data_IF_093059765777
#
_entry.id   IF_093059765777
#
_cell.length_a   1.000
_cell.length_b   1.000
_cell.length_c   1.000
_cell.angle_alpha   90.00
_cell.angle_beta   90.00
_cell.angle_gamma   90.00
#
_symmetry.space_group_name_H-M   'P 1'
#
loop_
_entity.id
_entity.type
_entity.pdbx_description
1 polymer ?
#
# COMPACT_ATOMS: atom_id res chain seq x y z
N UNK A 1 -17.52 8.92 -4.20
CA UNK A 1 -15.65 7.76 -4.61
C UNK A 1 -15.40 7.80 -3.09
N UNK A 2 -14.90 6.97 -2.68
CA UNK A 2 -14.87 6.50 -1.03
C UNK A 2 -13.18 6.67 -0.72
N UNK A 3 -12.67 7.42 -1.40
CA UNK A 3 -11.01 8.09 -0.97
C UNK A 3 -10.54 8.80 -2.26
N UNK A 4 -9.60 9.76 -1.90
CA UNK A 4 -8.42 10.07 -3.06
C UNK A 4 -7.41 10.08 -2.44
N UNK A 5 -6.88 8.90 -1.50
CA UNK A 5 -5.98 8.75 -0.82
C UNK A 5 -4.66 7.50 -1.64
N UNK A 6 -3.49 8.33 -1.54
CA UNK A 6 -2.50 7.75 -2.28
C UNK A 6 -1.74 6.42 -1.20
N UNK A 7 -1.80 5.44 -2.30
CA UNK A 7 -1.00 3.93 -1.40
C UNK A 7 0.21 3.75 -2.04
N UNK A 8 1.57 3.98 -1.21
CA UNK A 8 2.45 3.85 -1.94
C UNK A 8 2.65 2.35 -1.99
N UNK A 9 2.95 1.30 -2.69
CA UNK A 9 3.31 0.24 -2.84
C UNK A 9 4.37 -0.58 -3.29
N UNK A 10 5.14 -1.26 -2.45
CA UNK A 10 6.82 -1.84 -2.91
C UNK A 10 6.18 -3.19 -3.74
N UNK A 11 6.85 -3.65 -4.48
CA UNK A 11 7.14 -4.94 -5.35
C UNK A 11 7.66 -6.13 -4.97
N UNK A 12 8.78 -6.44 -4.89
CA UNK A 12 9.60 -7.51 -4.31
C UNK A 12 9.60 -7.07 -2.69
N UNK A 13 8.72 -8.91 -2.60
CA UNK A 13 8.26 -9.16 -1.49
C UNK A 13 7.39 -8.65 -1.00
N UNK A 14 6.51 -7.86 -1.66
CA UNK A 14 5.22 -7.38 -1.63
C UNK A 14 3.81 -7.48 -2.27
N UNK A 15 4.01 -7.57 -3.64
CA UNK A 15 3.55 -7.56 -4.92
C UNK A 15 3.35 -9.16 -4.85
N UNK A 16 4.95 -9.29 -5.51
CA UNK A 16 5.64 -10.92 -5.73
C UNK A 16 6.08 -11.10 -4.77
N UNK A 17 6.41 -12.75 -4.87
CA UNK A 17 7.71 -12.99 -4.04
C UNK A 17 9.17 -12.31 -4.24
N UNK A 18 10.24 -12.27 -3.11
CA UNK A 18 11.67 -11.65 -3.70
C UNK A 18 12.37 -12.47 -4.36
N UNK A 19 12.52 -11.99 -5.61
CA UNK A 19 13.55 -12.68 -6.57
C UNK A 19 14.09 -11.61 -7.47
N UNK A 20 14.66 -10.80 -6.86
CA UNK A 20 15.57 -9.72 -7.57
C UNK A 20 16.27 -10.59 -8.25
N UNK A 21 17.14 -9.83 -9.27
CA UNK A 21 16.49 -9.11 -10.11
C UNK A 21 15.41 -9.45 -11.18
N UNK A 22 14.72 -10.84 -10.84
CA UNK A 22 13.83 -11.41 -11.66
C UNK A 22 12.36 -11.02 -11.06
N UNK A 23 11.23 -11.40 -11.73
CA UNK A 23 10.00 -11.07 -10.67
C UNK A 23 9.44 -12.57 -10.38
N UNK A 24 9.00 -12.34 -8.93
CA UNK A 24 8.65 -13.38 -8.42
C UNK A 24 7.65 -14.05 -8.52
N UNK A 25 6.70 -14.99 -8.06
CA UNK A 25 5.39 -15.50 -7.89
C UNK A 25 4.91 -14.33 -7.54
N UNK A 26 3.24 -14.22 -7.81
CA UNK A 26 2.44 -13.21 -7.33
C UNK A 26 2.41 -13.79 -5.75
N UNK A 27 2.09 -12.98 -5.00
CA UNK A 27 1.71 -13.24 -3.70
C UNK A 27 -0.17 -13.44 -3.80
N UNK A 28 -0.62 -14.10 -3.05
CA UNK A 28 -2.03 -14.55 -2.72
C UNK A 28 -2.52 -13.46 -2.82
N UNK A 29 -3.80 -13.47 -3.56
CA UNK A 29 -5.16 -11.78 -3.62
C UNK A 29 -4.43 -10.41 -4.00
N UNK A 30 -2.73 -10.80 -4.32
CA UNK A 30 -2.25 -9.10 -4.77
C UNK A 30 -3.24 -8.53 -5.64
N UNK A 31 -3.26 -8.88 -6.63
CA UNK A 31 -3.53 -7.94 -7.83
C UNK A 31 -5.37 -7.45 -7.50
N UNK A 32 -6.19 -8.98 -7.43
CA UNK A 32 -7.46 -8.45 -6.60
C UNK A 32 -7.28 -7.62 -5.93
N UNK A 33 -6.65 -7.03 -4.66
CA UNK A 33 -6.71 -6.41 -3.82
C UNK A 33 -6.51 -5.03 -4.35
N UNK A 34 -5.22 -4.83 -5.06
CA UNK A 34 -4.80 -3.96 -6.16
C UNK A 34 -6.06 -2.83 -6.33
N UNK A 35 -6.75 -3.87 -7.47
CA UNK A 35 -7.77 -3.71 -8.04
C UNK A 35 -8.55 -3.03 -7.37
N UNK A 36 -9.07 -3.94 -6.23
CA UNK A 36 -10.23 -3.08 -5.21
C UNK A 36 -10.07 -2.00 -4.62
N UNK A 37 -8.51 -1.62 -4.33
CA UNK A 37 -8.11 -0.44 -3.38
C UNK A 37 -8.65 0.60 -4.70
N UNK A 38 -7.91 0.31 -6.59
CA UNK A 38 -8.38 0.99 -6.94
C UNK A 38 -9.83 1.76 -7.30
N UNK A 39 -10.83 0.45 -7.40
CA UNK A 39 -11.95 0.73 -7.95
C UNK A 39 -12.95 1.32 -6.87
N UNK A 40 -11.66 1.50 -5.35
CA UNK A 40 -12.84 2.23 -4.71
C UNK A 40 -12.21 3.82 -4.38
N UNK A 41 -10.85 4.19 -5.07
CA UNK A 41 -10.71 5.43 -5.30
C UNK A 41 -9.94 5.38 -4.88
N UNK A 42 -8.74 4.52 -4.23
CA UNK A 42 -7.33 4.84 -4.01
C UNK A 42 -6.02 5.08 -5.34
N UNK A 43 -5.04 5.82 -5.04
CA UNK A 43 -4.58 5.98 -6.25
C UNK A 43 -3.27 5.12 -5.56
N UNK A 44 -2.93 4.47 -6.44
CA UNK A 44 -1.61 3.60 -6.19
C UNK A 44 -0.41 3.84 -6.65
N UNK A 45 0.50 3.89 -6.02
CA UNK A 45 1.80 4.14 -6.45
C UNK A 45 3.05 3.11 -6.17
N UNK A 46 3.37 3.12 -7.05
CA UNK A 46 4.35 2.10 -7.18
C UNK A 46 5.94 2.40 -6.48
N UNK A 47 6.09 1.74 -5.48
CA UNK A 47 7.50 2.61 -5.07
C UNK A 47 8.19 1.27 -4.76
N UNK A 48 9.36 1.21 -5.68
CA UNK A 48 10.39 -0.04 -5.43
C UNK A 48 12.10 0.72 -5.76
N UNK A 49 12.79 -0.14 -5.40
CA UNK A 49 13.89 0.37 -5.19
C UNK A 49 14.40 -0.79 -7.17
N UNK A 50 13.33 -1.07 -7.87
CA UNK A 50 13.73 -1.17 -9.12
C UNK A 50 14.01 -0.27 -9.90
N UNK A 51 14.88 -0.24 -10.59
CA UNK A 51 15.17 1.31 -11.81
C UNK A 51 15.40 0.35 -13.18
N UNK A 52 15.59 1.53 -14.26
CA UNK A 52 15.76 1.47 -15.72
C UNK A 52 15.07 0.19 -15.87
N UNK A 53 15.60 -0.94 -16.85
CA UNK A 53 14.97 -2.27 -17.13
C UNK A 53 13.96 -2.83 -16.27
N UNK A 54 14.52 -3.30 -14.81
CA UNK A 54 13.85 -4.09 -14.33
C UNK A 54 12.62 -3.37 -13.49
N UNK A 55 12.63 -2.03 -13.56
CA UNK A 55 11.38 -1.53 -13.50
C UNK A 55 10.43 -1.05 -14.37
N UNK A 56 11.11 -1.34 -15.55
CA UNK A 56 9.64 -1.30 -17.47
C UNK A 56 9.34 -2.97 -16.86
N UNK A 57 10.33 -3.96 -16.50
CA UNK A 57 9.59 -4.99 -16.46
C UNK A 57 8.17 -5.49 -15.09
N UNK A 58 8.55 -4.85 -14.01
CA UNK A 58 7.77 -4.65 -13.00
C UNK A 58 6.45 -4.01 -12.82
N UNK A 59 6.38 -2.60 -14.05
CA UNK A 59 5.28 -1.72 -14.11
C UNK A 59 4.73 -2.42 -15.45
N UNK A 60 5.10 -2.97 -16.47
CA UNK A 60 4.72 -4.32 -17.64
C UNK A 60 4.13 -5.07 -16.92
N UNK A 61 4.26 -5.70 -16.16
CA UNK A 61 3.81 -7.08 -15.09
C UNK A 61 2.77 -6.63 -14.53
N UNK A 62 2.47 -5.40 -13.61
CA UNK A 62 1.84 -5.02 -13.50
C UNK A 62 0.42 -4.51 -13.93
N UNK A 63 0.68 -4.36 -15.36
CA UNK A 63 -0.08 -3.57 -16.24
C UNK A 63 -0.91 -4.80 -17.03
N UNK A 64 -0.47 -6.18 -17.18
CA UNK A 64 -0.41 -7.19 -17.93
C UNK A 64 -1.51 -8.02 -16.75
N UNK A 65 -1.35 -7.92 -15.66
CA UNK A 65 -2.17 -8.43 -14.14
C UNK A 65 -3.08 -7.52 -14.33
N UNK A 66 -3.58 -5.76 -14.91
CA UNK A 66 -4.81 -5.55 -14.99
C UNK A 66 -4.31 -4.17 -13.72
N UNK A 67 -3.24 -4.13 -13.10
CA UNK A 67 -3.10 -3.17 -12.40
C UNK A 67 -2.18 -2.14 -13.08
N UNK A 68 -2.83 -0.50 -13.33
CA UNK A 68 -2.44 0.42 -13.99
C UNK A 68 -1.63 1.60 -12.42
N UNK A 69 -0.77 1.93 -12.43
CA UNK A 69 -0.37 3.01 -10.83
C UNK A 69 -0.71 4.37 -11.47
N UNK A 70 -1.16 5.22 -10.72
CA UNK A 70 -1.24 6.59 -11.01
C UNK A 70 0.52 7.01 -10.59
N UNK A 71 1.58 6.97 -10.35
CA UNK A 71 2.46 7.00 -10.53
C UNK A 71 3.79 5.93 -10.05
N UNK A 72 4.78 6.08 -10.64
CA UNK A 72 6.27 5.46 -10.31
C UNK A 72 7.29 5.97 -10.05
N UNK A 73 8.11 4.95 -8.86
CA UNK A 73 8.93 6.11 -7.81
C UNK A 73 8.88 7.93 -7.64
N UNK A 74 7.05 7.97 -7.92
CA UNK A 74 7.30 9.60 -7.55
C UNK A 74 5.55 9.68 -7.04
N UNK A 75 5.69 10.93 -6.43
CA UNK A 75 4.67 11.51 -5.81
C UNK A 75 3.35 11.70 -6.36
N UNK A 76 3.51 12.02 -7.77
CA UNK A 76 2.47 11.93 -8.83
C UNK A 76 2.82 11.76 -10.40
N UNK A 77 1.72 11.66 -10.70
CA UNK A 77 1.99 11.28 -12.51
C UNK A 77 2.79 12.64 -12.87
N UNK A 78 3.82 12.50 -14.22
CA UNK A 78 4.38 13.32 -14.44
C UNK A 78 5.48 14.20 -13.43
N UNK A 79 5.96 14.02 -12.40
CA UNK A 79 6.70 14.40 -11.55
C UNK A 79 8.31 14.46 -12.20
N UNK A 80 8.53 15.63 -12.47
CA UNK A 80 10.11 15.70 -12.77
C UNK A 80 10.77 16.50 -11.39
N UNK A 81 11.75 15.31 -11.07
CA UNK A 81 12.42 15.41 -9.94
C UNK A 81 13.61 16.19 -10.19
N UNK A 82 14.05 17.46 -8.91
CA UNK A 82 14.71 18.04 -8.98
C UNK A 82 15.04 18.26 -7.57
N UNK A 83 16.44 17.84 -7.79
CA UNK A 83 16.97 17.45 -6.23
C UNK A 83 17.40 19.12 -5.47
N UNK A 84 17.37 19.91 -5.74
CA UNK A 84 17.58 21.25 -5.22
C UNK A 84 16.53 21.85 -4.46
N UNK A 85 15.33 21.52 -4.53
CA UNK A 85 13.83 21.98 -3.85
C UNK A 85 12.84 20.98 -3.81
N UNK A 86 13.15 19.54 -4.19
CA UNK A 86 12.35 18.73 -3.59
C UNK A 86 13.20 17.21 -3.08
N UNK A 87 12.02 17.21 -2.14
CA UNK A 87 12.41 15.55 -1.22
C UNK A 87 12.94 14.42 -1.79
N UNK A 88 13.50 13.50 -1.37
CA UNK A 88 13.63 11.97 -2.37
C UNK A 88 12.66 11.06 -1.74
N UNK A 89 11.87 11.44 -0.54
CA UNK A 89 10.46 10.73 0.20
C UNK A 89 9.61 11.23 -0.73
N UNK A 90 9.04 10.25 -1.22
CA UNK A 90 7.33 10.33 -1.85
C UNK A 90 6.21 10.71 -1.35
N UNK A 91 5.66 11.57 -1.75
CA UNK A 91 4.38 12.14 -0.38
C UNK A 91 3.05 10.89 -0.91
N UNK A 92 2.89 10.29 0.21
CA UNK A 92 2.04 9.33 0.01
C UNK A 92 1.16 9.00 1.38
N UNK A 93 0.01 8.68 1.33
CA UNK A 93 -0.70 8.56 2.74
C UNK A 93 -0.44 7.30 3.45
N UNK A 94 -0.40 6.06 3.15
CA UNK A 94 0.23 4.93 3.31
C UNK A 94 1.33 4.64 2.53
N UNK A 95 2.17 3.41 3.15
CA UNK A 95 3.06 2.25 2.40
C UNK A 95 3.00 1.25 3.03
N UNK A 96 3.00 0.17 2.00
CA UNK A 96 2.58 -1.29 2.11
C UNK A 96 3.88 -1.35 1.52
N UNK A 97 4.58 -2.21 2.45
CA UNK A 97 5.99 -2.46 2.41
C UNK A 97 6.61 -3.71 3.04
N UNK A 98 6.68 -5.29 3.14
CA UNK A 98 7.55 -6.42 3.25
C UNK A 98 8.27 -6.05 4.55
N UNK A 99 9.12 -5.16 4.16
CA UNK A 99 10.36 -4.45 5.15
C UNK A 99 9.55 -3.50 6.12
N UNK A 100 8.23 -2.89 6.34
CA UNK A 100 7.99 -2.52 7.56
C UNK A 100 8.46 -2.63 8.20
N UNK A 101 8.19 -2.06 9.62
CA UNK A 101 7.94 -3.10 11.06
C UNK A 101 6.99 -3.86 11.52
N UNK A 102 6.84 -4.59 11.72
CA UNK A 102 6.65 -6.02 11.70
C UNK A 102 6.43 -6.92 10.82
N UNK A 103 6.44 -6.81 9.89
CA UNK A 103 6.38 -7.44 8.57
C UNK A 103 4.96 -7.04 7.72
N UNK A 104 5.08 -7.57 6.64
CA UNK A 104 3.84 -7.96 5.66
C UNK A 104 2.61 -8.94 6.33
N UNK A 105 1.53 -8.73 6.38
CA UNK A 105 0.81 -9.24 7.21
C UNK A 105 0.00 -10.08 6.01
N UNK A 106 0.06 -9.77 4.65
CA UNK A 106 -0.44 -10.17 3.39
C UNK A 106 -1.82 -9.41 3.21
N UNK A 107 -1.97 -9.62 1.56
CA UNK A 107 -3.12 -8.94 0.93
C UNK A 107 -4.43 -8.55 1.76
N UNK A 108 -5.02 -9.53 2.20
CA UNK A 108 -6.26 -9.65 2.47
C UNK A 108 -6.47 -8.92 4.27
N UNK A 109 -5.55 -8.70 5.15
CA UNK A 109 -5.19 -8.20 5.85
C UNK A 109 -4.56 -6.77 5.95
N UNK A 110 -3.79 -6.48 4.84
CA UNK A 110 -3.42 -5.11 4.19
C UNK A 110 -4.93 -4.46 3.88
N UNK A 111 -5.82 -5.69 3.14
CA UNK A 111 -7.03 -4.44 2.96
C UNK A 111 -8.46 -3.93 3.96
N UNK A 112 -8.28 -5.23 4.67
CA UNK A 112 -8.69 -5.15 6.48
C UNK A 112 -8.55 -4.10 7.06
N UNK A 113 -7.05 -3.59 7.34
CA UNK A 113 -6.42 -2.67 7.78
C UNK A 113 -6.72 -1.26 7.49
N UNK A 114 -7.19 -1.13 5.81
CA UNK A 114 -7.09 0.15 5.61
C UNK A 114 -8.63 0.44 5.51
N UNK A 115 -9.08 -0.30 5.43
CA UNK A 115 -10.64 -0.30 5.35
C UNK A 115 -11.40 -0.31 6.60
N UNK A 116 -11.53 -0.67 7.31
CA UNK A 116 -11.65 -1.04 8.73
C UNK A 116 -10.86 0.32 9.35
N UNK A 117 -9.81 0.83 9.54
CA UNK A 117 -8.79 2.12 9.64
C UNK A 117 -8.50 1.38 10.55
N UNK A 118 -8.09 0.46 10.94
CA UNK A 118 -6.87 -0.27 12.43
C UNK A 118 -6.06 0.76 11.92
N UNK A 119 -5.95 0.74 13.44
CA UNK A 119 -4.53 1.53 14.37
C UNK A 119 -3.74 0.18 15.11
N UNK A 120 -2.35 0.39 15.08
CA UNK A 120 -1.57 -0.15 16.15
C UNK A 120 -1.33 0.18 17.20
N UNK A 121 -1.24 0.18 18.62
CA UNK A 121 -0.98 0.44 19.53
C UNK A 121 0.29 -0.70 19.96
N UNK A 122 1.32 0.33 20.80
CA UNK A 122 1.91 -0.81 21.60
C UNK A 122 1.59 -1.35 23.31
N UNK A 123 1.72 -2.02 23.68
CA UNK A 123 1.03 -1.75 24.91
C UNK A 123 1.53 -3.31 25.87
N UNK A 124 2.54 -3.08 26.98
CA UNK A 124 3.20 -4.18 27.71
C UNK A 124 3.64 -5.03 26.62
N UNK A 125 4.61 -4.38 25.86
CA UNK A 125 5.48 -5.05 24.84
C UNK A 125 4.86 -5.93 23.83
N UNK A 126 2.86 -5.66 23.38
CA UNK A 126 2.48 -6.73 22.46
C UNK A 126 1.85 -5.50 21.54
N UNK A 127 1.66 -5.79 20.43
CA UNK A 127 1.25 -4.97 19.44
C UNK A 127 -0.14 -5.20 19.62
N UNK A 128 -1.10 -4.04 20.27
CA UNK A 128 -2.48 -4.45 19.76
C UNK A 128 -3.00 -3.72 18.38
N UNK A 129 -4.32 -4.56 17.88
CA UNK A 129 -4.74 -3.91 16.96
C UNK A 129 -5.89 -2.57 17.74
N UNK A 130 -6.47 -1.49 17.30
CA UNK A 130 -7.83 -0.65 17.53
C UNK A 130 -8.29 -0.21 16.18
N UNK A 131 -9.68 -0.11 16.24
CA UNK A 131 -9.64 0.78 15.62
C UNK A 131 -11.12 1.31 16.46
N UNK A 132 -10.92 3.34 15.87
CA UNK A 132 -11.53 4.28 15.95
C UNK A 132 -13.16 4.47 15.95
N UNK A 133 -13.67 3.30 15.02
CA UNK A 133 -14.60 3.20 14.70
C UNK A 133 -16.04 2.84 15.64
N UNK A 134 -15.26 2.32 16.87
CA UNK A 134 -16.42 1.93 17.99
C UNK A 134 -16.75 2.61 18.69
N UNK A 135 -17.35 4.16 18.39
CA UNK A 135 -18.16 5.10 19.36
C UNK A 135 -19.30 4.13 19.97
N UNK A 136 -18.86 3.69 21.57
CA UNK A 136 -19.85 2.93 22.16
C UNK A 136 -21.12 3.63 21.86
N UNK A 137 -21.96 3.29 20.82
CA UNK A 137 -23.52 3.77 21.36
C UNK A 137 -23.61 3.41 23.03
N UNK A 138 -23.54 4.29 23.79
CA UNK A 138 -24.75 4.13 25.38
C UNK A 138 -25.33 4.13 25.34
N UNK A 139 -25.59 2.81 26.05
CA UNK A 139 -27.25 2.67 25.62
C UNK A 139 -27.66 3.01 26.48
N UNK A 140 -28.93 4.42 26.17
CA UNK A 140 -29.58 5.07 27.03
C UNK A 140 -30.19 4.26 27.78
N UNK A 141 -30.08 4.38 29.17
CA UNK A 141 -31.35 3.86 30.52
C UNK A 141 -32.34 5.01 30.18
N UNK A 142 -32.98 4.15 29.52
CA UNK A 142 -34.88 4.48 29.20
C UNK A 142 -35.12 3.72 30.44
N UNK A 143 -35.37 4.53 31.49
CA UNK A 143 -36.10 4.53 32.89
C UNK A 143 -37.58 4.75 31.97
#
# INVERSE_FOLDING_TARGET
MRSNKKLAIDFDGTIVEDAYPGIGKVKTFAFETLKKLQSEGYRLILWTFREGKTLEEAVEFCRKNGVEFYAVNSSFEGEVFDHSCQSRKIDADLFIDDRNLGGFPGWGEVYNIINERIEFRVEGREVLPYSKMKKEKKRGLFW
#
